data_IF_109736665765
#
_entry.id   IF_109736665765
#
_cell.length_a   1.000
_cell.length_b   1.000
_cell.length_c   1.000
_cell.angle_alpha   90.00
_cell.angle_beta   90.00
_cell.angle_gamma   90.00
#
_symmetry.space_group_name_H-M   'P 1'
#
loop_
_entity.id
_entity.type
_entity.pdbx_description
1 polymer ?
#
# COMPACT_ATOMS: atom_id res chain seq x y z
N UNK A 1 13.70 19.26 -0.87
CA UNK A 1 14.04 18.61 0.13
C UNK A 1 13.75 17.31 -0.93
N UNK A 2 12.09 16.93 -0.81
CA UNK A 2 11.53 15.74 -1.20
C UNK A 2 12.31 15.00 -2.60
N UNK A 3 12.44 15.68 -3.74
CA UNK A 3 13.13 15.12 -5.26
C UNK A 3 14.72 14.53 -4.53
N UNK A 4 14.92 14.66 -3.39
CA UNK A 4 16.33 14.47 -3.20
C UNK A 4 16.37 13.16 -2.67
N UNK A 5 15.33 13.19 -1.56
CA UNK A 5 15.09 11.84 -0.99
C UNK A 5 14.15 10.77 -1.76
N UNK A 6 13.93 11.38 -2.55
CA UNK A 6 13.46 10.59 -4.16
C UNK A 6 14.35 9.95 -4.46
N UNK A 7 15.66 10.22 -5.07
CA UNK A 7 16.34 10.18 -5.85
C UNK A 7 17.67 9.22 -4.78
N UNK A 8 17.56 9.41 -3.55
CA UNK A 8 18.67 8.39 -2.86
C UNK A 8 17.73 7.21 -2.00
N UNK A 9 16.55 6.82 -2.28
CA UNK A 9 15.95 6.13 -1.55
C UNK A 9 15.47 5.33 -2.62
N UNK A 10 14.92 5.99 -3.75
CA UNK A 10 14.07 5.50 -4.62
C UNK A 10 15.37 3.73 -5.52
N UNK A 11 14.69 2.56 -5.15
CA UNK A 11 16.01 1.35 -6.02
C UNK A 11 16.45 0.80 -4.22
N UNK A 12 16.59 1.73 -3.32
CA UNK A 12 17.39 0.64 -2.26
C UNK A 12 16.57 0.30 -1.60
N UNK A 13 17.27 -1.26 -0.94
CA UNK A 13 17.05 -2.25 -0.49
C UNK A 13 16.73 -2.30 1.33
N UNK A 14 15.06 -2.80 1.21
CA UNK A 14 15.39 -2.45 2.95
C UNK A 14 14.15 -3.93 3.13
N UNK A 15 15.09 -4.87 3.93
CA UNK A 15 14.55 -6.14 4.15
C UNK A 15 14.47 -6.96 3.15
N UNK A 16 15.67 -7.14 2.07
CA UNK A 16 15.74 -7.98 1.41
C UNK A 16 14.63 -7.48 0.09
N UNK A 17 13.85 -6.29 0.18
CA UNK A 17 13.00 -5.79 -0.85
C UNK A 17 13.25 -4.49 -1.57
N UNK A 18 13.60 -4.65 -2.84
CA UNK A 18 13.86 -3.10 -3.81
C UNK A 18 12.52 -2.30 -3.17
N UNK A 19 12.46 -1.34 -2.74
CA UNK A 19 11.84 0.34 -2.28
C UNK A 19 11.43 0.96 -3.72
N UNK A 20 10.38 1.39 -3.92
CA UNK A 20 10.15 2.23 -5.00
C UNK A 20 9.66 3.40 -4.26
N UNK A 21 10.40 4.76 -4.20
CA UNK A 21 9.84 5.91 -3.40
C UNK A 21 9.70 6.90 -5.14
N UNK A 22 8.16 7.56 -4.59
CA UNK A 22 7.80 8.81 -5.99
C UNK A 22 6.77 9.53 -4.50
N UNK A 23 6.80 10.96 -5.11
CA UNK A 23 6.06 11.95 -4.51
C UNK A 23 4.40 11.64 -4.69
N UNK A 24 4.10 11.47 -3.53
CA UNK A 24 2.28 11.34 -2.59
C UNK A 24 1.61 12.04 -4.29
N UNK A 25 0.53 10.76 -4.16
CA UNK A 25 -0.28 11.49 -5.41
C UNK A 25 -1.64 10.75 -4.70
N UNK A 26 -2.80 11.68 -4.53
CA UNK A 26 -4.54 11.41 -3.64
C UNK A 26 -4.98 9.86 -4.49
N UNK A 27 -4.90 9.09 -3.60
CA UNK A 27 -5.32 8.16 -3.42
C UNK A 27 -7.07 7.99 -4.49
N UNK A 28 -6.84 6.93 -5.24
CA UNK A 28 -8.28 6.82 -5.85
C UNK A 28 -9.40 6.40 -5.15
N UNK A 29 -10.73 6.59 -5.39
CA UNK A 29 -11.52 6.18 -4.37
C UNK A 29 -12.00 4.46 -4.53
N UNK A 30 -11.56 3.92 -3.12
CA UNK A 30 -11.44 2.66 -3.38
C UNK A 30 -13.06 1.96 -3.63
N UNK A 31 -13.74 1.90 -4.89
CA UNK A 31 -15.17 1.27 -4.92
C UNK A 31 -15.13 -0.15 -4.35
N UNK A 32 -15.31 -0.61 -3.59
CA UNK A 32 -15.72 -1.90 -2.68
C UNK A 32 -15.28 -1.71 -1.11
N UNK A 33 -16.02 -0.52 -0.63
CA UNK A 33 -16.32 -0.61 0.44
C UNK A 33 -17.76 -1.53 1.07
N UNK A 34 -18.11 -2.96 0.78
CA UNK A 34 -19.44 -3.43 0.96
C UNK A 34 -18.92 -4.84 0.41
N UNK A 35 -19.18 -5.76 1.85
CA UNK A 35 -19.60 -7.67 1.45
C UNK A 35 -17.91 -8.01 2.42
N UNK A 36 -18.18 -8.11 3.73
CA UNK A 36 -17.87 -8.81 5.12
C UNK A 36 -18.59 -9.38 5.90
N UNK A 37 -19.99 -10.06 5.19
CA UNK A 37 -21.16 -10.43 6.11
C UNK A 37 -20.46 -11.53 6.67
N UNK A 38 -20.82 -11.44 7.76
CA UNK A 38 -20.93 -12.55 8.55
C UNK A 38 -19.79 -14.39 8.54
N UNK A 39 -19.00 -14.01 9.79
CA UNK A 39 -18.99 -15.50 10.00
C UNK A 39 -19.69 -16.39 10.54
N UNK A 40 -20.93 -17.25 9.63
CA UNK A 40 -21.70 -17.88 10.13
C UNK A 40 -21.58 -18.89 10.57
N UNK A 41 -21.02 -19.05 12.05
CA UNK A 41 -20.87 -20.09 12.98
C UNK A 41 -21.76 -21.48 12.13
N UNK A 42 -20.71 -22.58 11.80
CA UNK A 42 -21.23 -23.92 11.75
C UNK A 42 -22.31 -24.29 12.90
N UNK A 43 -23.67 -24.27 12.65
CA UNK A 43 -24.19 -25.40 13.67
C UNK A 43 -24.65 -25.99 12.48
N UNK A 44 -24.64 -27.38 12.54
CA UNK A 44 -24.64 -28.59 11.96
C UNK A 44 -23.69 -29.71 12.33
#
# INVERSE_FOLDING_TARGET
EAQAAVAALNGTQLGGRTLTVNEARPQEPRSGGGGRGGFGGGRG
#
